data_IF_109031053336
#
_entry.id   IF_109031053336
#
_cell.length_a   1.000
_cell.length_b   1.000
_cell.length_c   1.000
_cell.angle_alpha   90.00
_cell.angle_beta   90.00
_cell.angle_gamma   90.00
#
_symmetry.space_group_name_H-M   'P 1'
#
loop_
_entity.id
_entity.type
_entity.pdbx_description
1 polymer ?
#
# COMPACT_ATOMS: atom_id res chain seq x y z
N UNK A 1 -22.62 -4.49 -13.78
CA UNK A 1 -23.07 -2.86 -13.32
C UNK A 1 -24.35 -2.87 -13.63
N UNK A 2 -24.65 -1.49 -12.81
CA UNK A 2 -26.03 -0.91 -12.41
C UNK A 2 -25.66 0.70 -12.06
N UNK A 3 -26.12 1.78 -12.82
CA UNK A 3 -25.98 3.07 -12.49
C UNK A 3 -27.49 3.65 -12.76
N UNK A 4 -27.69 3.90 -11.35
CA UNK A 4 -29.70 4.53 -11.40
C UNK A 4 -29.63 5.68 -10.72
N UNK A 5 -28.96 6.33 -9.46
CA UNK A 5 -29.22 6.85 -8.68
C UNK A 5 -28.19 7.77 -8.75
N UNK A 6 -27.56 9.24 -9.79
CA UNK A 6 -27.02 10.19 -9.50
C UNK A 6 -27.01 10.44 -8.29
N UNK A 7 -25.16 10.90 -8.28
CA UNK A 7 -25.11 11.65 -6.56
C UNK A 7 -25.83 13.23 -6.94
N UNK A 8 -25.63 13.52 -7.77
CA UNK A 8 -26.40 15.37 -7.97
C UNK A 8 -27.34 14.75 -9.47
N UNK A 9 -28.58 15.35 -9.13
CA UNK A 9 -29.48 15.40 -10.00
C UNK A 9 -29.07 15.63 -11.03
N UNK A 10 -28.79 16.77 -11.25
CA UNK A 10 -27.83 17.96 -12.62
C UNK A 10 -26.52 16.69 -13.27
N UNK A 11 -26.54 17.21 -14.42
CA UNK A 11 -25.37 16.10 -15.17
C UNK A 11 -24.14 17.59 -14.95
N UNK A 12 -22.94 17.32 -15.24
CA UNK A 12 -22.08 18.42 -15.54
C UNK A 12 -22.17 19.12 -16.78
N UNK A 13 -20.89 20.07 -17.23
CA UNK A 13 -21.20 20.59 -18.38
C UNK A 13 -21.06 20.16 -19.65
N UNK A 14 -20.58 19.11 -19.33
CA UNK A 14 -20.36 18.08 -20.89
C UNK A 14 -21.86 16.72 -20.73
N UNK A 15 -22.56 16.85 -19.59
CA UNK A 15 -23.59 16.23 -20.01
C UNK A 15 -23.20 14.85 -19.16
N UNK A 16 -22.12 14.69 -18.27
CA UNK A 16 -22.08 13.39 -17.67
C UNK A 16 -22.66 13.34 -15.97
N UNK A 17 -23.25 12.31 -15.58
CA UNK A 17 -23.81 11.98 -13.80
C UNK A 17 -22.20 11.49 -13.36
N UNK A 18 -22.07 11.92 -12.08
CA UNK A 18 -21.68 10.94 -11.01
C UNK A 18 -22.25 9.95 -10.23
N UNK A 19 -22.08 8.68 -10.05
CA UNK A 19 -22.77 7.68 -9.23
C UNK A 19 -22.01 7.00 -8.26
N UNK A 20 -22.19 7.51 -7.14
CA UNK A 20 -21.42 7.04 -6.20
C UNK A 20 -21.40 5.96 -5.77
N UNK A 21 -20.34 5.14 -5.25
CA UNK A 21 -20.18 3.94 -4.62
C UNK A 21 -20.93 3.74 -3.69
N UNK A 22 -21.76 2.41 -3.12
CA UNK A 22 -22.46 1.75 -2.14
C UNK A 22 -23.97 2.71 -1.80
N UNK A 23 -23.89 3.02 -3.22
CA UNK A 23 -25.63 3.81 -3.12
C UNK A 23 -26.59 3.24 -4.18
N UNK A 24 -27.50 2.60 -3.17
CA UNK A 24 -28.76 1.94 -3.43
C UNK A 24 -29.10 1.76 -4.86
N UNK A 25 -28.79 1.09 -5.84
CA UNK A 25 -29.30 1.07 -6.78
C UNK A 25 -27.88 1.60 -7.95
N UNK A 26 -26.37 1.68 -7.60
CA UNK A 26 -25.26 1.75 -8.37
C UNK A 26 -24.86 0.80 -7.81
N UNK A 27 -24.78 -0.33 -8.72
CA UNK A 27 -23.83 -1.74 -8.23
C UNK A 27 -22.90 -1.89 -9.60
N UNK A 28 -21.71 -1.39 -9.21
CA UNK A 28 -20.39 -1.73 -10.30
C UNK A 28 -18.89 -1.72 -9.23
N UNK A 29 -18.09 -2.39 -9.53
CA UNK A 29 -17.22 -2.76 -9.39
C UNK A 29 -16.31 -3.24 -10.29
N UNK A 30 -14.57 -3.14 -10.05
CA UNK A 30 -13.80 -3.37 -11.06
C UNK A 30 -13.88 -4.43 -11.08
N UNK A 31 -13.46 -5.28 -12.23
CA UNK A 31 -13.08 -6.67 -12.36
C UNK A 31 -12.28 -7.54 -10.95
N UNK A 32 -12.56 -8.50 -10.56
CA UNK A 32 -11.41 -8.90 -9.75
C UNK A 32 -11.86 -11.04 -9.87
N UNK A 33 -10.87 -11.41 -9.33
CA UNK A 33 -10.53 -12.56 -9.85
C UNK A 33 -9.98 -13.62 -9.09
N UNK A 34 -10.76 -14.83 -8.16
CA UNK A 34 -10.07 -15.24 -7.04
C UNK A 34 -8.40 -16.40 -8.03
N UNK A 35 -7.64 -15.69 -7.50
CA UNK A 35 -5.79 -16.60 -7.80
C UNK A 35 -6.81 -17.64 -7.63
N UNK A 36 -5.84 -18.67 -8.66
CA UNK A 36 -5.97 -20.33 -8.69
C UNK A 36 -4.59 -20.46 -8.69
N UNK A 37 -3.72 -19.97 -8.38
CA UNK A 37 -2.51 -20.24 -8.06
C UNK A 37 -1.78 -19.37 -6.99
N UNK A 38 -0.36 -19.48 -6.68
CA UNK A 38 -0.02 -18.38 -6.20
C UNK A 38 0.39 -17.09 -6.64
N UNK A 39 0.75 -15.82 -6.13
CA UNK A 39 0.53 -14.57 -6.75
C UNK A 39 1.88 -14.41 -6.21
N UNK A 40 2.54 -13.52 -7.44
CA UNK A 40 3.91 -13.13 -6.95
C UNK A 40 3.27 -11.48 -7.17
N UNK A 41 4.15 -11.14 -6.32
CA UNK A 41 3.67 -9.86 -6.15
C UNK A 41 5.26 -8.84 -7.18
N UNK A 42 4.59 -8.14 -7.92
CA UNK A 42 5.67 -7.23 -8.59
C UNK A 42 5.70 -5.78 -7.99
N UNK A 43 4.81 -5.01 -7.54
CA UNK A 43 4.77 -4.01 -7.04
C UNK A 43 4.12 -3.76 -5.75
N UNK A 44 5.10 -2.92 -4.71
CA UNK A 44 4.61 -2.54 -3.56
C UNK A 44 4.43 -0.79 -3.92
N UNK A 45 3.48 -0.30 -3.32
CA UNK A 45 3.24 0.85 -3.06
C UNK A 45 3.67 1.75 -1.68
N UNK A 46 4.07 1.98 -0.95
CA UNK A 46 3.85 2.17 0.67
C UNK A 46 2.88 3.26 1.44
N UNK A 47 2.98 4.18 -0.27
CA UNK A 47 2.51 5.66 0.38
C UNK A 47 2.95 6.61 0.91
N UNK A 48 3.14 7.90 0.23
CA UNK A 48 3.03 9.28 1.26
C UNK A 48 3.48 9.25 2.29
N UNK A 49 2.58 8.76 3.05
CA UNK A 49 2.76 8.69 4.97
C UNK A 49 4.26 7.77 5.42
N UNK A 50 4.77 7.04 4.80
CA UNK A 50 5.82 6.24 4.98
C UNK A 50 6.97 6.92 3.89
N UNK A 51 6.75 7.12 2.48
CA UNK A 51 7.67 7.67 1.99
C UNK A 51 8.40 8.90 2.32
N UNK A 52 7.66 9.68 2.53
CA UNK A 52 8.36 11.14 2.54
C UNK A 52 7.38 11.91 3.77
N UNK A 53 6.79 11.76 4.23
CA UNK A 53 6.08 12.64 5.49
C UNK A 53 6.99 12.24 6.71
N UNK A 54 7.39 13.55 7.60
CA UNK A 54 7.93 13.18 8.82
C UNK A 54 7.53 12.62 10.05
N UNK A 55 7.69 11.91 10.50
CA UNK A 55 7.22 11.07 11.47
C UNK A 55 7.87 12.27 12.35
N UNK A 56 6.67 12.08 13.36
CA UNK A 56 6.54 13.26 14.73
C UNK A 56 6.13 12.48 15.59
N UNK A 57 6.99 12.32 17.14
CA UNK A 57 6.78 11.53 18.05
C UNK A 57 5.09 11.90 18.53
N UNK A 58 4.72 11.18 19.16
CA UNK A 58 3.15 10.87 19.80
C UNK A 58 1.74 11.53 18.62
N UNK A 59 2.58 11.82 17.30
CA UNK A 59 1.79 11.24 16.30
C UNK A 59 1.29 10.31 15.55
N UNK A 60 -0.09 10.36 15.21
CA UNK A 60 -0.18 9.11 14.50
C UNK A 60 0.03 9.07 13.20
N UNK A 61 0.86 7.63 12.99
CA UNK A 61 1.16 7.37 11.73
C UNK A 61 0.48 6.70 10.76
N UNK A 62 -0.15 6.62 9.45
CA UNK A 62 -0.58 5.87 8.72
C UNK A 62 0.23 4.71 8.36
N UNK A 63 0.00 3.65 7.81
CA UNK A 63 0.95 2.37 7.89
C UNK A 63 0.13 1.54 6.97
N UNK A 64 0.00 1.61 5.65
CA UNK A 64 -0.39 0.82 4.85
C UNK A 64 0.57 1.24 3.71
N UNK A 65 -0.08 -0.25 2.92
CA UNK A 65 0.81 -0.38 1.58
C UNK A 65 -0.24 -0.54 0.86
N UNK A 66 0.08 -1.16 -0.52
CA UNK A 66 -0.72 -1.40 -1.71
C UNK A 66 -0.09 -2.60 -2.07
N UNK A 67 -0.18 -3.88 -2.39
CA UNK A 67 0.43 -4.72 -3.30
C UNK A 67 0.22 -4.88 -4.47
N UNK A 68 0.74 -5.25 -5.43
CA UNK A 68 0.13 -5.06 -6.98
C UNK A 68 0.68 -6.03 -7.59
N UNK A 69 0.11 -6.71 -8.47
CA UNK A 69 0.41 -7.96 -9.91
C UNK A 69 0.57 -7.55 -10.90
N UNK A 70 0.90 -7.66 -12.19
CA UNK A 70 1.19 -7.04 -13.03
C UNK A 70 0.77 -8.29 -14.17
N UNK A 71 -0.96 -7.95 -14.60
CA UNK A 71 -1.72 -9.03 -15.42
C UNK A 71 -0.98 -8.89 -17.23
N UNK A 72 -0.87 -10.16 -17.12
CA UNK A 72 -0.54 -10.76 -18.84
C UNK A 72 -1.99 -10.24 -19.79
N UNK A 73 -2.82 -10.52 -18.95
CA UNK A 73 -4.15 -10.25 -19.52
C UNK A 73 -4.91 -9.05 -19.02
N UNK A 74 -5.01 -7.77 -19.15
CA UNK A 74 -6.04 -6.39 -18.12
C UNK A 74 -7.02 -7.04 -18.05
N UNK A 75 -7.24 -6.30 -16.85
CA UNK A 75 -8.90 -6.18 -16.07
C UNK A 75 -8.98 -4.89 -16.43
N UNK A 76 -10.87 -5.01 -16.15
CA UNK A 76 -11.80 -4.14 -16.31
C UNK A 76 -11.46 -3.20 -15.00
N UNK A 77 -11.03 -1.63 -14.96
CA UNK A 77 -11.35 -0.83 -13.80
C UNK A 77 -11.85 0.32 -13.59
N UNK A 78 -11.75 1.38 -13.09
CA UNK A 78 -13.13 2.41 -13.45
C UNK A 78 -12.01 3.54 -12.96
N UNK A 79 -12.44 4.61 -13.70
CA UNK A 79 -11.82 5.96 -13.04
C UNK A 79 -12.61 6.40 -12.27
N UNK A 80 -11.89 6.49 -11.01
CA UNK A 80 -12.49 6.91 -9.75
C UNK A 80 -12.88 8.19 -9.42
N UNK A 81 -13.80 8.57 -8.91
CA UNK A 81 -13.40 10.41 -8.59
C UNK A 81 -14.00 10.65 -7.16
N UNK A 82 -13.32 11.66 -6.35
CA UNK A 82 -14.02 11.89 -4.92
C UNK A 82 -14.87 13.21 -5.45
N UNK A 83 -16.72 12.88 -4.80
CA UNK A 83 -17.66 13.54 -5.15
C UNK A 83 -17.72 14.22 -4.03
N UNK A 84 -17.63 14.26 -2.79
CA UNK A 84 -17.74 15.28 -1.39
C UNK A 84 -16.45 16.47 -1.53
N UNK A 85 -16.47 17.18 -1.21
CA UNK A 85 -15.88 17.98 -0.32
C UNK A 85 -14.92 17.39 0.78
N UNK A 86 -15.80 16.26 1.58
CA UNK A 86 -15.40 16.07 3.09
C UNK A 86 -14.31 14.87 2.46
N UNK A 87 -13.09 14.94 3.23
CA UNK A 87 -12.25 13.62 3.16
C UNK A 87 -12.10 13.30 4.39
N UNK A 88 -12.02 11.46 4.35
CA UNK A 88 -12.00 10.40 5.51
C UNK A 88 -13.45 9.62 5.62
N UNK A 89 -13.75 9.07 6.87
CA UNK A 89 -14.73 8.16 7.06
C UNK A 89 -16.27 8.67 5.92
N UNK A 90 -16.30 9.50 6.02
CA UNK A 90 -17.53 10.25 4.98
C UNK A 90 -17.27 10.54 3.56
N UNK A 91 -15.78 9.75 3.39
CA UNK A 91 -16.09 10.50 2.23
C UNK A 91 -16.40 9.89 0.54
N UNK A 92 -17.12 10.38 0.00
CA UNK A 92 -17.83 10.03 -1.13
C UNK A 92 -16.81 9.72 -2.43
N UNK A 93 -16.48 8.41 -2.99
CA UNK A 93 -16.35 7.91 -4.54
C UNK A 93 -17.02 7.62 -5.38
N UNK A 94 -17.15 7.92 -6.26
CA UNK A 94 -17.77 7.15 -7.39
C UNK A 94 -17.25 7.42 -9.09
N UNK A 95 -18.08 7.33 -10.24
CA UNK A 95 -17.49 6.80 -11.57
C UNK A 95 -18.45 8.20 -12.41
N UNK A 96 -17.95 8.27 -13.22
CA UNK A 96 -18.91 9.47 -13.96
C UNK A 96 -18.95 8.70 -15.40
N UNK A 97 -20.22 9.18 -15.80
CA UNK A 97 -20.42 7.94 -16.89
C UNK A 97 -22.16 8.96 -16.90
N UNK A 98 -22.39 8.96 -18.70
CA UNK A 98 -23.56 9.55 -19.15
C UNK A 98 -24.92 8.89 -19.01
N UNK A 99 -26.09 9.72 -18.88
CA UNK A 99 -27.33 9.23 -18.03
C UNK A 99 -28.34 8.37 -19.26
N UNK A 100 -27.77 8.44 -20.08
CA UNK A 100 -27.32 7.50 -21.65
C UNK A 100 -27.08 6.13 -21.37
N UNK A 101 -26.28 6.13 -21.08
CA UNK A 101 -25.58 4.58 -19.71
C UNK A 101 -26.28 3.88 -18.58
N UNK A 102 -27.48 4.98 -18.03
CA UNK A 102 -28.11 3.85 -17.25
C UNK A 102 -29.01 3.06 -17.92
N UNK A 103 -28.67 1.88 -16.86
CA UNK A 103 -29.43 0.48 -17.32
C UNK A 103 -28.34 -0.31 -18.15
N UNK A 104 -27.31 0.10 -18.08
CA UNK A 104 -25.89 -0.95 -18.42
C UNK A 104 -26.57 -2.41 -17.82
N UNK A 105 -27.18 -3.17 -17.89
CA UNK A 105 -27.17 -4.62 -17.80
C UNK A 105 -25.88 -5.15 -18.41
N UNK A 106 -24.87 -5.92 -18.39
CA UNK A 106 -23.55 -6.59 -18.07
C UNK A 106 -23.35 -7.44 -20.06
N UNK A 107 -25.44 -7.34 -20.90
CA UNK A 107 -24.91 -7.44 -21.86
C UNK A 107 -25.49 -6.54 -23.18
N UNK A 108 -25.20 -5.27 -22.85
CA UNK A 108 -25.21 -4.42 -23.81
C UNK A 108 -24.10 -3.98 -24.32
N UNK A 109 -24.04 -4.32 -26.03
CA UNK A 109 -22.65 -4.12 -26.45
C UNK A 109 -22.80 -1.98 -26.41
N UNK A 110 -23.68 -1.69 -25.59
CA UNK A 110 -22.99 0.09 -25.62
C UNK A 110 -21.97 0.11 -24.80
N UNK A 111 -20.72 0.15 -25.09
CA UNK A 111 -19.13 0.62 -24.65
C UNK A 111 -19.24 1.60 -24.75
N UNK A 112 -19.69 2.33 -25.73
CA UNK A 112 -19.59 3.91 -26.25
C UNK A 112 -20.07 4.48 -25.09
N UNK A 113 -20.94 4.14 -24.11
CA UNK A 113 -21.54 4.43 -23.04
C UNK A 113 -20.88 5.35 -21.72
N UNK A 114 -19.44 3.84 -21.78
CA UNK A 114 -18.53 4.56 -21.06
C UNK A 114 -17.33 4.52 -21.08
N UNK A 115 -17.43 5.14 -22.17
CA UNK A 115 -16.07 6.23 -23.07
C UNK A 115 -15.50 7.00 -21.73
N UNK A 116 -14.87 6.98 -20.64
CA UNK A 116 -13.96 7.79 -20.25
C UNK A 116 -14.32 7.26 -18.48
N UNK A 117 -15.44 6.26 -18.50
CA UNK A 117 -15.75 5.92 -17.33
C UNK A 117 -14.83 4.94 -16.60
N UNK A 118 -14.26 3.61 -17.73
CA UNK A 118 -13.87 2.40 -17.55
C UNK A 118 -12.32 2.46 -18.24
N UNK A 119 -11.41 1.53 -18.21
CA UNK A 119 -10.16 1.39 -18.49
C UNK A 119 -9.57 -0.01 -18.30
N UNK A 120 -9.28 -0.62 -18.88
CA UNK A 120 -8.24 -2.16 -19.33
C UNK A 120 -6.67 -1.37 -18.33
N UNK A 121 -7.00 -2.48 -16.92
CA UNK A 121 -5.96 -2.20 -16.47
C UNK A 121 -5.15 -3.38 -16.76
N UNK A 122 -3.25 -3.26 -16.69
CA UNK A 122 -2.19 -3.95 -16.56
C UNK A 122 -1.98 -4.38 -14.77
N UNK A 123 -2.65 -3.84 -14.19
CA UNK A 123 -2.32 -4.40 -12.32
C UNK A 123 -3.80 -4.25 -12.02
N UNK A 124 -3.60 -5.25 -11.07
CA UNK A 124 -4.55 -5.39 -9.98
C UNK A 124 -4.03 -5.59 -8.70
N UNK A 125 -4.81 -4.81 -7.67
CA UNK A 125 -4.44 -4.68 -6.14
C UNK A 125 -4.90 -6.39 -5.41
N UNK A 126 -3.55 -6.91 -5.21
CA UNK A 126 -3.64 -8.20 -4.45
C UNK A 126 -4.23 -7.92 -3.28
N UNK A 127 -5.12 -9.11 -2.62
CA UNK A 127 -5.74 -9.13 -1.26
C UNK A 127 -4.67 -10.28 -0.61
N UNK A 128 -4.13 -9.77 1.00
CA UNK A 128 -3.30 -10.61 1.69
C UNK A 128 -3.87 -10.50 2.85
N UNK A 129 -4.37 -11.44 3.26
CA UNK A 129 -5.66 -11.19 4.64
C UNK A 129 -4.65 -11.05 5.54
N UNK A 130 -3.53 -12.21 5.69
CA UNK A 130 -2.66 -12.90 6.53
C UNK A 130 -1.23 -11.92 6.60
N UNK A 131 -1.20 -11.08 5.61
CA UNK A 131 0.21 -9.66 6.05
C UNK A 131 0.45 -9.35 7.35
N UNK A 132 1.46 -10.22 8.01
CA UNK A 132 1.63 -9.19 9.41
C UNK A 132 2.40 -8.07 9.57
N UNK A 133 2.07 -7.03 10.83
CA UNK A 133 2.91 -5.30 10.95
C UNK A 133 3.77 -5.81 12.24
N UNK A 134 5.18 -5.94 12.19
CA UNK A 134 6.27 -5.77 13.46
C UNK A 134 6.94 -4.64 13.33
N UNK A 135 6.77 -4.02 14.28
CA UNK A 135 7.82 -2.71 14.36
C UNK A 135 9.10 -2.85 15.69
N UNK A 136 9.55 -3.32 15.54
CA UNK A 136 11.08 -2.80 16.81
C UNK A 136 12.43 -1.84 16.45
N UNK A 137 12.17 -1.22 17.33
CA UNK A 137 13.11 -0.36 17.93
C UNK A 137 14.98 -0.92 17.92
N UNK A 138 15.47 -0.15 17.09
CA UNK A 138 16.71 -0.07 17.45
C UNK A 138 17.40 -0.10 18.66
N UNK A 139 18.36 -0.83 19.25
CA UNK A 139 19.30 -0.40 20.49
C UNK A 139 20.86 0.37 20.40
N UNK A 140 21.33 -0.47 19.46
CA UNK A 140 22.60 0.76 19.31
C UNK A 140 23.21 0.96 17.67
N UNK A 141 22.23 0.50 17.44
CA UNK A 141 22.10 0.78 15.58
C UNK A 141 22.24 2.47 15.36
N UNK A 142 22.78 3.55 14.79
CA UNK A 142 22.25 5.03 14.28
C UNK A 142 21.99 4.96 12.65
N UNK A 143 21.45 5.96 12.36
CA UNK A 143 20.92 6.33 10.79
C UNK A 143 22.17 5.52 9.96
N UNK A 144 23.29 5.82 10.25
CA UNK A 144 24.63 5.78 9.52
C UNK A 144 25.42 3.92 9.09
N UNK A 145 24.80 3.70 10.22
CA UNK A 145 25.11 1.86 10.31
C UNK A 145 24.78 0.92 9.31
N UNK A 146 25.79 -0.02 8.75
CA UNK A 146 24.84 -0.95 7.78
C UNK A 146 23.70 -2.04 8.42
N UNK A 147 22.22 -1.61 8.38
CA UNK A 147 21.43 -1.85 9.17
C UNK A 147 21.27 -3.10 8.91
N UNK A 148 21.45 -4.19 7.24
CA UNK A 148 21.17 -5.79 7.54
C UNK A 148 22.26 -6.34 7.96
N UNK A 149 22.84 -6.03 7.87
CA UNK A 149 24.85 -6.81 8.64
C UNK A 149 24.53 -7.22 9.94
N UNK A 150 23.95 -8.66 10.21
CA UNK A 150 24.21 -8.92 11.43
C UNK A 150 22.45 -9.33 11.70
N UNK A 151 22.01 -9.00 10.95
CA UNK A 151 20.39 -8.95 11.37
C UNK A 151 19.54 -10.33 10.36
N UNK A 152 18.62 -10.96 11.22
CA UNK A 152 18.19 -11.99 10.72
C UNK A 152 16.53 -12.22 10.62
N UNK A 153 15.69 -12.77 10.02
CA UNK A 153 14.07 -12.78 10.24
C UNK A 153 14.13 -14.19 11.18
N UNK A 154 13.63 -14.02 12.08
CA UNK A 154 12.67 -15.14 13.23
C UNK A 154 11.37 -15.20 12.87
N UNK A 155 11.16 -16.31 11.62
CA UNK A 155 9.49 -16.43 11.41
C UNK A 155 9.07 -17.05 12.59
N UNK A 156 8.89 -17.78 12.91
CA UNK A 156 8.38 -18.39 13.86
C UNK A 156 7.96 -17.61 15.27
N UNK A 157 8.56 -16.39 15.26
CA UNK A 157 8.41 -15.00 16.57
C UNK A 157 7.96 -13.99 15.80
N UNK A 158 7.76 -13.75 14.34
CA UNK A 158 7.68 -12.68 13.26
C UNK A 158 8.48 -11.44 13.83
N UNK A 159 9.59 -11.53 14.26
CA UNK A 159 10.51 -10.40 14.51
C UNK A 159 12.09 -10.96 13.86
N UNK A 160 12.83 -9.49 13.96
CA UNK A 160 13.77 -9.35 13.94
C UNK A 160 14.97 -9.91 15.13
N UNK A 161 16.12 -10.28 14.33
CA UNK A 161 16.90 -10.95 15.25
C UNK A 161 18.36 -10.67 15.20
N UNK A 162 19.21 -10.46 15.99
CA UNK A 162 20.86 -10.24 15.53
C UNK A 162 21.15 -8.75 16.72
N UNK A 163 22.37 -8.27 16.38
CA UNK A 163 22.98 -7.26 17.08
C UNK A 163 22.37 -5.99 16.96
N UNK A 164 22.14 -5.52 17.54
CA UNK A 164 21.77 -3.92 17.50
C UNK A 164 20.63 -3.59 17.95
N UNK A 165 19.72 -4.93 17.27
CA UNK A 165 17.59 -4.93 17.19
C UNK A 165 17.16 -5.15 18.83
N UNK A 166 16.23 -4.12 19.38
CA UNK A 166 15.15 -4.55 20.43
C UNK A 166 14.68 -6.29 19.68
N UNK A 167 13.97 -6.85 20.76
CA UNK A 167 13.17 -7.76 20.77
C UNK A 167 11.79 -8.04 21.32
N UNK A 168 11.28 -6.90 21.10
CA UNK A 168 9.77 -5.95 21.63
C UNK A 168 9.61 -5.61 19.92
N UNK A 169 8.66 -6.05 19.58
CA UNK A 169 7.53 -5.77 18.47
C UNK A 169 6.60 -4.63 19.26
N UNK A 170 6.66 -3.41 19.33
CA UNK A 170 5.79 -2.18 19.99
C UNK A 170 4.35 -2.07 19.23
N UNK A 171 4.23 -2.72 17.94
CA UNK A 171 2.76 -3.33 17.40
C UNK A 171 2.29 -4.21 17.80
N UNK A 172 2.72 -5.33 18.72
CA UNK A 172 1.95 -6.38 18.98
C UNK A 172 0.55 -6.31 19.19
N UNK A 173 0.10 -4.88 19.47
CA UNK A 173 -1.51 -4.91 19.88
C UNK A 173 -2.11 -4.07 19.06
N UNK A 174 -1.56 -3.71 17.94
CA UNK A 174 -2.27 -3.50 16.50
C UNK A 174 -2.70 -4.27 15.82
N UNK A 175 -4.06 -3.68 15.32
CA UNK A 175 -5.04 -4.52 14.26
C UNK A 175 -3.94 -4.66 12.80
N UNK A 176 -3.55 -5.36 11.97
CA UNK A 176 -3.21 -5.14 10.50
C UNK A 176 -3.97 -6.14 10.20
N UNK A 177 -4.33 -5.83 8.50
CA UNK A 177 -4.96 -6.58 7.41
C UNK A 177 -5.24 -5.83 6.40
N UNK A 178 -5.83 -6.32 5.33
CA UNK A 178 -6.01 -6.02 3.84
C UNK A 178 -7.51 -5.27 4.24
N UNK A 179 -8.03 -4.06 3.69
CA UNK A 179 -9.26 -3.79 3.13
C UNK A 179 -9.76 -3.12 2.14
N UNK A 180 -10.56 -3.21 1.85
CA UNK A 180 -11.03 -2.50 0.69
C UNK A 180 -11.04 -0.71 0.29
N UNK A 181 -10.33 -0.44 0.06
CA UNK A 181 -10.71 1.66 0.91
C UNK A 181 -11.53 1.72 -0.47
N UNK A 182 -11.39 3.22 0.03
CA UNK A 182 -12.88 4.18 -0.93
C UNK A 182 -13.08 4.24 -2.42
N UNK A 183 -11.70 4.27 -2.74
CA UNK A 183 -11.29 4.58 -4.27
C UNK A 183 -10.98 3.11 -4.90
N UNK A 184 -11.67 1.72 -3.90
CA UNK A 184 -11.79 0.86 -4.71
C UNK A 184 -10.69 -0.25 -5.05
N UNK A 185 -9.10 0.21 -4.07
CA UNK A 185 -8.19 -0.67 -4.08
C UNK A 185 -7.73 -1.29 -2.79
N UNK A 186 -7.16 -2.51 -3.17
CA UNK A 186 -7.00 -3.58 -1.71
C UNK A 186 -5.70 -2.58 -1.20
N UNK A 187 -6.31 -2.23 0.37
CA UNK A 187 -5.07 -1.75 0.97
C UNK A 187 -4.61 -2.64 2.23
N UNK A 188 -3.70 -2.96 2.59
CA UNK A 188 -2.75 -3.86 3.81
C UNK A 188 -2.49 -2.58 4.62
N UNK A 189 -3.06 -1.97 5.79
CA UNK A 189 -3.30 -1.82 6.72
C UNK A 189 -3.52 -1.41 8.11
N UNK A 190 -2.96 -0.82 8.79
CA UNK A 190 -3.82 -1.03 10.17
C UNK A 190 -4.80 -0.36 10.46
N UNK A 191 -5.34 -0.86 11.03
CA UNK A 191 -6.94 -1.18 11.42
C UNK A 191 -7.61 -0.68 12.99
N UNK A 192 -8.74 -0.17 13.01
CA UNK A 192 -9.41 0.87 14.59
C UNK A 192 -8.72 1.61 15.13
N UNK A 193 -7.14 1.19 15.62
CA UNK A 193 -6.51 2.75 16.01
C UNK A 193 -5.00 2.68 15.76
N UNK A 194 -5.42 4.12 14.84
CA UNK A 194 -3.79 4.61 13.65
C UNK A 194 -2.46 4.23 14.78
N UNK A 195 -1.35 3.69 14.31
CA UNK A 195 -0.02 3.53 15.15
C UNK A 195 0.45 4.49 15.82
N UNK A 196 1.14 5.05 16.99
CA UNK A 196 1.79 5.85 17.11
C UNK A 196 2.80 5.48 17.85
N UNK A 197 3.87 6.47 17.73
CA UNK A 197 5.72 6.02 18.53
C UNK A 197 5.51 7.01 19.72
N UNK A 198 5.80 6.39 21.01
CA UNK A 198 6.26 6.81 21.88
C UNK A 198 7.03 7.44 22.53
N UNK A 199 8.25 6.56 22.08
CA UNK A 199 9.73 7.11 22.33
C UNK A 199 10.59 7.57 20.72
N UNK A 200 11.23 8.61 21.29
CA UNK A 200 12.45 8.86 20.28
C UNK A 200 13.30 7.75 19.70
N UNK A 201 13.36 7.60 18.61
CA UNK A 201 14.78 6.08 18.06
C UNK A 201 14.35 6.10 16.54
N UNK A 202 15.64 5.20 16.23
CA UNK A 202 15.15 4.54 15.24
C UNK A 202 14.78 3.12 15.47
N UNK A 203 13.71 2.93 14.32
CA UNK A 203 13.01 1.86 14.45
C UNK A 203 12.63 1.35 12.84
N UNK A 204 12.95 -0.50 12.86
CA UNK A 204 12.33 -1.07 11.54
C UNK A 204 10.72 -1.04 11.92
N UNK A 205 10.44 -1.15 10.75
CA UNK A 205 8.83 -1.23 10.25
C UNK A 205 8.92 -2.54 9.09
N UNK A 206 8.42 -3.45 9.50
CA UNK A 206 8.42 -4.98 8.73
C UNK A 206 7.27 -5.02 8.20
N UNK A 207 6.49 -5.61 6.74
CA UNK A 207 4.99 -6.12 6.49
C UNK A 207 6.07 -7.72 6.54
N UNK A 208 5.66 -8.64 6.61
CA UNK A 208 5.83 -10.29 6.54
C UNK A 208 4.14 -10.71 5.64
N UNK A 209 4.99 -11.51 4.69
CA UNK A 209 4.10 -12.70 4.22
C UNK A 209 4.36 -13.58 4.62
N UNK A 210 3.42 -14.24 5.86
CA UNK A 210 3.51 -15.92 6.16
C UNK A 210 4.00 -16.57 5.32
N UNK A 211 4.25 -18.04 5.66
CA UNK A 211 4.61 -19.04 4.87
C UNK A 211 3.05 -19.65 3.92
N UNK A 212 2.57 -19.62 5.28
CA UNK A 212 1.30 -19.97 4.72
C UNK A 212 0.12 -19.47 3.75
N UNK A 213 0.53 -18.30 3.11
CA UNK A 213 -0.50 -17.67 2.26
C UNK A 213 0.23 -17.82 0.72
N UNK A 214 -0.69 -17.72 -0.04
CA UNK A 214 0.02 -17.87 -1.56
C UNK A 214 -0.38 -16.55 -2.04
N UNK A 215 0.66 -16.03 -1.60
CA UNK A 215 0.70 -14.75 -1.90
C UNK A 215 2.86 -14.55 -1.44
N UNK A 216 3.78 -14.36 -2.68
CA UNK A 216 4.87 -13.82 -2.13
C UNK A 216 5.91 -12.63 -2.62
N UNK A 217 6.52 -12.10 -2.10
CA UNK A 217 7.53 -11.15 -2.71
C UNK A 217 9.33 -12.21 -2.98
N UNK A 218 9.41 -11.73 -4.40
CA UNK A 218 10.56 -12.33 -5.11
C UNK A 218 11.89 -10.94 -5.19
N UNK A 219 12.82 -11.70 -5.84
CA UNK A 219 13.46 -10.69 -5.90
C UNK A 219 13.76 -9.87 -7.04
N UNK A 220 12.04 -9.79 -8.29
CA UNK A 220 11.87 -9.04 -8.91
C UNK A 220 10.78 -7.92 -8.19
N UNK A 221 10.48 -8.05 -7.21
CA UNK A 221 9.59 -7.50 -6.37
C UNK A 221 10.05 -5.49 -6.46
N UNK A 222 9.43 -4.93 -7.11
CA UNK A 222 9.87 -3.35 -7.28
C UNK A 222 9.12 -2.42 -6.04
N UNK A 223 9.45 -1.27 -5.59
CA UNK A 223 8.83 -0.06 -5.02
C UNK A 223 7.98 0.66 -6.27
N UNK A 224 7.36 1.26 -6.10
CA UNK A 224 6.67 2.17 -6.79
C UNK A 224 5.40 3.02 -6.25
N UNK A 225 5.07 3.93 -7.06
CA UNK A 225 3.66 4.71 -6.70
C UNK A 225 2.53 4.67 -7.76
N UNK A 226 2.38 4.29 -7.62
CA UNK A 226 0.95 4.11 -8.51
C UNK A 226 0.44 5.14 -9.10
N UNK A 227 0.71 5.49 -10.40
CA UNK A 227 0.51 7.02 -11.05
C UNK A 227 -0.97 6.42 -11.66
N UNK A 228 -1.98 7.25 -11.03
CA UNK A 228 -3.87 6.98 -11.56
C UNK A 228 -3.63 7.64 -12.80
N UNK A 229 -2.88 8.62 -13.21
CA UNK A 229 -3.31 9.61 -14.49
C UNK A 229 -2.40 8.93 -15.89
N UNK A 230 -1.10 8.40 -15.11
CA UNK A 230 -0.44 7.53 -16.40
C UNK A 230 -0.77 5.92 -16.20
N UNK A 231 -1.63 5.50 -14.99
CA UNK A 231 -1.85 3.67 -14.79
C UNK A 231 -0.47 3.34 -14.97
N UNK A 232 0.69 3.57 -14.48
CA UNK A 232 2.19 2.82 -14.36
C UNK A 232 2.43 3.28 -13.29
N UNK A 233 3.88 2.28 -12.91
CA UNK A 233 4.45 2.41 -11.82
C UNK A 233 5.44 3.40 -12.27
N UNK A 234 5.38 4.60 -11.30
CA UNK A 234 6.80 5.78 -10.92
C UNK A 234 7.35 4.81 -10.05
N UNK A 235 8.83 4.45 -10.25
CA UNK A 235 10.05 4.31 -9.18
C UNK A 235 9.95 5.73 -8.47
N UNK A 236 10.10 5.23 -7.27
CA UNK A 236 10.45 5.88 -6.12
C UNK A 236 11.60 6.56 -6.08
N UNK A 237 11.84 7.32 -6.52
CA UNK A 237 13.05 8.42 -6.73
C UNK A 237 13.25 9.18 -5.15
N UNK A 238 12.44 9.67 -4.57
CA UNK A 238 13.25 10.22 -3.42
C UNK A 238 12.33 9.81 -2.01
N UNK A 239 12.76 9.63 -0.84
CA UNK A 239 11.94 8.95 0.36
C UNK A 239 12.66 7.98 1.24
N UNK A 240 12.28 7.65 2.05
CA UNK A 240 12.55 6.16 2.66
C UNK A 240 13.14 5.58 2.05
N UNK A 241 14.34 4.62 2.40
CA UNK A 241 14.83 3.30 1.61
C UNK A 241 14.08 2.26 2.36
N UNK A 242 13.11 1.36 1.35
CA UNK A 242 12.31 0.50 1.86
C UNK A 242 13.34 -0.92 0.87
N UNK A 243 12.96 -1.88 1.79
CA UNK A 243 13.74 -2.91 1.61
C UNK A 243 12.82 -4.04 0.99
N UNK A 244 12.96 -5.00 -0.25
CA UNK A 244 11.79 -6.20 -0.29
C UNK A 244 13.04 -7.11 -0.06
N UNK A 245 12.76 -8.20 1.09
CA UNK A 245 13.60 -9.04 0.81
C UNK A 245 12.39 -10.40 0.52
N UNK A 246 13.54 -11.18 -0.30
CA UNK A 246 12.63 -12.27 -1.21
C UNK A 246 12.58 -12.98 -0.31
N UNK A 247 11.52 -14.15 -0.95
CA UNK A 247 11.21 -15.39 -0.03
C UNK A 247 12.50 -16.00 -0.27
N UNK A 248 12.88 -16.91 0.51
CA UNK A 248 14.44 -17.64 0.74
C UNK A 248 14.95 -17.34 1.55
N UNK A 249 15.14 -15.72 1.90
CA UNK A 249 16.57 -15.16 2.46
C UNK A 249 16.12 -14.59 3.71
N UNK A 250 17.42 -14.40 4.75
CA UNK A 250 17.52 -13.65 5.49
C UNK A 250 16.94 -14.83 7.12
N UNK A 251 16.35 -15.41 6.71
CA UNK A 251 15.46 -16.76 7.64
C UNK A 251 16.78 -17.02 8.93
N UNK A 252 16.62 -17.23 10.07
CA UNK A 252 17.24 -18.47 11.02
C UNK A 252 17.30 -19.59 10.73
N UNK A 253 18.69 -20.05 10.42
CA UNK A 253 18.48 -21.63 10.50
C UNK A 253 18.10 -22.12 9.24
N UNK A 254 17.23 -23.61 9.41
CA UNK A 254 16.80 -24.22 8.02
C UNK A 254 15.72 -23.84 7.72
N UNK A 255 14.99 -22.69 8.47
CA UNK A 255 13.43 -22.69 8.54
C UNK A 255 12.93 -21.08 8.26
N UNK A 256 13.50 -21.11 6.61
CA UNK A 256 12.70 -19.96 5.91
C UNK A 256 11.11 -20.25 6.32
N UNK A 257 10.83 -18.92 7.10
CA UNK A 257 8.87 -19.14 7.57
C UNK A 257 8.45 -17.86 6.61
N UNK A 258 8.94 -17.35 5.76
CA UNK A 258 8.00 -15.88 5.35
C UNK A 258 8.32 -16.27 3.74
N UNK A 259 6.85 -15.84 2.95
CA UNK A 259 7.28 -15.84 1.70
C UNK A 259 7.33 -14.40 1.14
N UNK A 260 8.41 -13.57 1.90
CA UNK A 260 9.20 -12.51 1.81
C UNK A 260 8.80 -11.16 2.66
N UNK A 261 9.44 -10.47 2.88
CA UNK A 261 9.71 -9.27 3.66
C UNK A 261 9.43 -8.34 3.06
N UNK A 262 9.04 -6.58 3.34
CA UNK A 262 8.95 -5.41 3.22
C UNK A 262 9.35 -4.85 4.49
N UNK A 263 10.48 -4.11 4.38
CA UNK A 263 10.68 -3.52 6.00
C UNK A 263 11.08 -2.10 5.15
N UNK A 264 10.84 -1.02 6.31
CA UNK A 264 11.72 0.28 5.68
C UNK A 264 11.96 0.88 7.34
N UNK A 265 12.87 1.39 7.38
CA UNK A 265 13.69 2.21 8.79
C UNK A 265 13.27 3.37 8.76
N UNK A 266 12.70 3.71 10.38
CA UNK A 266 12.09 4.97 10.24
C UNK A 266 12.48 5.74 11.57
N UNK A 267 13.01 6.91 11.24
CA UNK A 267 13.61 7.62 12.20
C UNK A 267 12.29 8.63 13.38
N UNK A 268 12.12 8.56 14.36
CA UNK A 268 11.52 9.44 15.03
C UNK A 268 12.55 10.21 15.51
N UNK A 269 11.82 11.34 16.08
CA UNK A 269 13.27 12.37 16.29
C UNK A 269 12.29 12.50 17.91
N UNK A 270 13.39 13.22 18.88
CA UNK A 270 13.06 13.53 20.29
C UNK A 270 12.12 14.75 20.19
N UNK A 271 12.30 15.94 19.02
CA UNK A 271 11.83 17.22 18.65
C UNK A 271 11.51 17.42 17.46
N UNK A 272 10.45 18.10 16.85
CA UNK A 272 10.08 18.65 15.94
C UNK A 272 10.75 19.96 15.59
N UNK A 273 11.85 19.80 14.83
CA UNK A 273 12.24 21.06 14.23
C UNK A 273 12.13 20.58 12.69
N UNK A 274 12.17 21.96 11.90
CA UNK A 274 11.86 21.81 10.68
C UNK A 274 12.86 21.23 9.60
N UNK A 275 14.13 21.19 10.08
CA UNK A 275 15.03 20.78 9.66
C UNK A 275 15.68 19.19 9.98
N UNK A 276 14.83 18.48 10.41
CA UNK A 276 15.37 17.54 11.32
C UNK A 276 15.70 16.03 10.08
N UNK A 277 14.69 16.47 9.24
CA UNK A 277 14.41 15.19 8.27
C UNK A 277 15.62 15.40 6.61
N UNK A 278 15.74 16.81 6.51
CA UNK A 278 16.66 16.99 4.96
C UNK A 278 18.03 16.68 5.43
N UNK A 279 18.91 16.56 6.70
CA UNK A 279 19.95 15.53 7.12
C UNK A 279 19.77 14.30 7.26
N UNK A 280 18.23 13.67 7.34
CA UNK A 280 18.17 12.36 7.21
C UNK A 280 18.74 11.35 5.37
N UNK A 281 17.93 12.47 4.63
CA UNK A 281 18.11 11.98 3.14
C UNK A 281 19.68 11.64 2.96
N UNK A 282 20.63 12.62 3.76
CA UNK A 282 22.34 12.78 3.31
C UNK A 282 22.84 11.84 4.49
N UNK A 283 22.25 11.63 5.76
CA UNK A 283 22.88 10.57 6.29
C UNK A 283 22.37 8.76 6.22
N UNK A 284 21.68 8.85 5.33
CA UNK A 284 21.20 7.52 4.73
C UNK A 284 21.76 7.40 3.40
N UNK A 285 21.95 7.82 2.96
CA UNK A 285 22.18 7.48 1.19
C UNK A 285 22.97 8.53 0.55
N UNK A 286 24.36 8.64 0.80
CA UNK A 286 25.69 9.42 -0.05
C UNK A 286 24.58 8.81 -1.51
N UNK A 287 25.13 9.74 -2.37
CA UNK A 287 24.80 9.78 -3.89
C UNK A 287 25.42 8.76 -4.52
N UNK A 288 24.70 7.87 -4.70
CA UNK A 288 25.49 6.40 -5.41
C UNK A 288 26.74 6.79 -6.55
N UNK A 289 27.38 5.83 -5.13
CA UNK A 289 29.11 5.07 -5.88
C UNK A 289 28.67 4.09 -6.42
N UNK A 290 28.55 3.83 -8.36
CA UNK A 290 28.89 2.72 -9.30
C UNK A 290 29.28 1.65 -8.60
N UNK A 291 28.56 0.36 -8.47
CA UNK A 291 29.12 -1.04 -8.98
C UNK A 291 28.79 -1.06 -10.19
#
# INVERSE_FOLDING_TARGET
>A
MKLTVPFDPAPDADGYYYFAQKTAGNAWQAGNVQAMAPVVVDWVDIGDAMESSPVKLGRFVRLELALYDQLDAPMRAYTMTQLSEQTGPNEVQGVRAKQSSVNITENSGDIDALTGTTYQSSFATVYAPMMELTIQKFTTLTPSDDQLTGLRWDGDNQVWVGDGIGSEDVAASTQFGSELNVGGKVINGVSDKPFRYTDAGLYRVTFSLPDNIPVSFTAGTQIGDYNEESRAFDPVTEGRQTIVVADGELGVGNADTHNGLLYVDMLVPSEVGGEGEDQIAQIFYPASSTL
#
